data_IF_291700594476
#
_entry.id   IF_291700594476
#
_cell.length_a   1.000
_cell.length_b   1.000
_cell.length_c   1.000
_cell.angle_alpha   90.00
_cell.angle_beta   90.00
_cell.angle_gamma   90.00
#
_symmetry.space_group_name_H-M   'P 1'
#
loop_
_entity.id
_entity.type
_entity.pdbx_description
1 polymer ?
#
# COMPACT_ATOMS: atom_id res chain seq x y z
N UNK A 1 1.66 -36.40 16.91
CA UNK A 1 0.76 -35.22 16.39
C UNK A 1 -0.47 -34.68 17.74
N UNK A 2 0.14 -33.48 18.20
CA UNK A 2 -0.01 -32.83 19.15
C UNK A 2 -1.90 -32.80 19.28
N UNK A 3 -2.76 -32.64 18.19
CA UNK A 3 -3.85 -32.72 18.26
C UNK A 3 -4.49 -31.00 18.49
N UNK A 4 -2.98 -30.38 18.75
CA UNK A 4 -3.45 -28.39 18.91
C UNK A 4 -4.46 -28.18 17.48
N UNK A 5 -5.10 -27.08 17.33
CA UNK A 5 -5.87 -26.79 16.60
C UNK A 5 -5.13 -25.56 15.74
N UNK A 6 -5.21 -25.25 13.97
CA UNK A 6 -4.66 -24.77 13.47
C UNK A 6 -4.54 -23.35 13.93
N UNK A 7 -5.34 -23.02 14.32
CA UNK A 7 -5.67 -21.44 14.88
C UNK A 7 -5.00 -21.18 15.97
N UNK A 8 -4.84 -21.82 16.78
CA UNK A 8 -4.15 -21.73 18.16
C UNK A 8 -2.28 -22.17 17.69
N UNK A 9 -1.84 -23.08 16.90
CA UNK A 9 -0.22 -23.14 16.17
C UNK A 9 -0.09 -21.99 15.56
N UNK A 10 -1.34 -21.24 14.96
CA UNK A 10 -0.90 -19.85 14.15
C UNK A 10 -0.36 -18.92 15.45
N UNK A 11 -1.56 -18.93 16.10
CA UNK A 11 -1.49 -17.43 17.68
C UNK A 11 -0.10 -18.00 17.57
N UNK A 12 0.24 -19.02 18.10
CA UNK A 12 1.64 -19.25 18.90
C UNK A 12 2.84 -19.18 18.28
N UNK A 13 2.49 -19.42 17.31
CA UNK A 13 3.75 -19.04 15.93
C UNK A 13 4.32 -17.23 15.52
N UNK A 14 2.96 -16.69 15.78
CA UNK A 14 2.77 -15.10 15.61
C UNK A 14 3.63 -14.59 16.96
N UNK A 15 2.94 -15.46 17.83
CA UNK A 15 3.21 -14.35 19.13
C UNK A 15 5.60 -14.54 19.15
N UNK A 16 5.75 -15.78 18.91
CA UNK A 16 7.17 -16.22 18.99
C UNK A 16 7.95 -15.57 17.42
N UNK A 17 7.60 -15.66 16.35
CA UNK A 17 8.31 -15.54 14.91
C UNK A 17 7.81 -14.04 14.55
N UNK A 18 7.17 -13.43 15.22
CA UNK A 18 6.42 -11.72 14.62
C UNK A 18 7.83 -11.42 14.17
N UNK A 19 9.17 -11.17 15.05
CA UNK A 19 10.01 -9.99 14.79
C UNK A 19 10.39 -10.41 13.27
N UNK A 20 10.45 -11.10 12.65
CA UNK A 20 11.11 -11.80 10.92
C UNK A 20 10.21 -11.95 10.01
N UNK A 21 8.68 -12.24 10.31
CA UNK A 21 8.11 -12.60 9.30
C UNK A 21 6.52 -11.69 9.41
N UNK A 22 6.13 -11.47 8.54
CA UNK A 22 4.89 -10.91 8.45
C UNK A 22 3.76 -11.31 8.97
N UNK A 23 2.51 -11.69 9.85
CA UNK A 23 1.63 -12.42 10.13
C UNK A 23 1.09 -13.54 8.94
N UNK A 24 0.83 -12.85 7.46
CA UNK A 24 0.20 -13.40 6.57
C UNK A 24 1.18 -14.64 5.96
N UNK A 25 2.45 -14.60 6.34
CA UNK A 25 3.39 -15.40 6.11
C UNK A 25 3.34 -16.59 7.10
N UNK A 26 3.00 -16.25 7.94
CA UNK A 26 3.28 -17.07 9.63
C UNK A 26 1.65 -18.08 9.13
N UNK A 27 0.72 -17.29 9.12
CA UNK A 27 -0.50 -18.33 8.78
C UNK A 27 -0.45 -19.09 7.72
N UNK A 28 0.07 -18.47 6.50
CA UNK A 28 0.25 -19.27 5.45
C UNK A 28 1.05 -20.29 5.58
N UNK A 29 2.05 -20.17 6.14
CA UNK A 29 3.16 -21.75 6.80
C UNK A 29 2.41 -22.37 7.62
N UNK A 30 1.73 -21.88 8.32
CA UNK A 30 0.80 -22.90 9.15
C UNK A 30 0.12 -23.70 8.68
N UNK A 31 -0.71 -22.99 7.79
CA UNK A 31 -2.10 -23.45 7.22
C UNK A 31 -1.33 -24.56 5.85
N UNK A 32 -0.04 -24.06 5.49
CA UNK A 32 0.64 -25.44 4.53
C UNK A 32 0.81 -26.83 4.93
N UNK A 33 1.64 -26.42 6.17
CA UNK A 33 1.67 -27.73 7.08
C UNK A 33 0.63 -28.11 7.67
N UNK A 34 -0.46 -27.60 8.04
CA UNK A 34 -1.82 -28.36 8.06
C UNK A 34 -2.36 -29.39 7.26
N UNK A 35 -2.40 -28.63 6.35
CA UNK A 35 -3.00 -29.02 4.78
C UNK A 35 -1.78 -30.66 4.22
N UNK A 36 -0.88 -30.20 4.74
CA UNK A 36 0.44 -31.24 4.39
C UNK A 36 0.10 -32.52 5.16
N UNK A 37 -0.08 -32.15 6.88
CA UNK A 37 -0.33 -32.87 7.94
C UNK A 37 -1.63 -34.34 7.66
N UNK A 38 -2.55 -33.13 7.14
CA UNK A 38 -3.96 -34.24 6.99
C UNK A 38 -3.70 -34.90 5.95
N UNK A 39 -2.82 -35.21 5.06
CA UNK A 39 -2.37 -36.48 4.36
C UNK A 39 -2.19 -37.80 4.69
N UNK A 40 -1.55 -37.74 5.94
CA UNK A 40 -1.82 -39.35 6.92
C UNK A 40 -2.67 -40.36 6.48
N UNK A 41 -4.15 -39.97 6.26
CA UNK A 41 -5.48 -40.29 5.47
C UNK A 41 -5.32 -40.58 3.96
N UNK A 42 -5.69 -41.77 3.60
CA UNK A 42 -5.63 -42.23 1.95
C UNK A 42 -6.40 -40.80 1.34
N UNK A 43 -5.35 -40.26 0.81
CA UNK A 43 -6.30 -39.25 -0.15
C UNK A 43 -6.64 -39.42 -0.71
N UNK A 44 -8.31 -39.34 -1.32
CA UNK A 44 -8.85 -39.35 -2.33
C UNK A 44 -7.48 -38.59 -3.61
N UNK A 45 -7.29 -39.13 -4.67
CA UNK A 45 -6.51 -38.47 -5.93
C UNK A 45 -7.47 -36.87 -5.99
N UNK A 46 -6.61 -35.93 -6.16
CA UNK A 46 -6.82 -34.82 -6.77
C UNK A 46 -7.70 -35.17 -7.74
N UNK A 47 -8.66 -33.86 -7.93
CA UNK A 47 -9.23 -34.06 -8.94
C UNK A 47 -8.34 -33.16 -10.09
N UNK A 48 -8.73 -33.46 -11.57
CA UNK A 48 -7.66 -32.62 -12.50
C UNK A 48 -7.52 -31.24 -12.50
N UNK A 49 -8.28 -30.81 -12.15
CA UNK A 49 -8.68 -29.17 -11.42
C UNK A 49 -7.93 -28.72 -10.29
N UNK A 50 -8.72 -29.41 -9.35
CA UNK A 50 -7.37 -29.39 -7.73
C UNK A 50 -5.94 -29.32 -8.51
N UNK A 51 -5.37 -29.91 -8.60
CA UNK A 51 -4.63 -30.51 -9.33
C UNK A 51 -3.71 -29.20 -10.27
N UNK A 52 -4.31 -28.77 -10.85
CA UNK A 52 -4.63 -27.46 -11.71
C UNK A 52 -4.03 -26.34 -10.91
N UNK A 53 -4.72 -25.75 -10.05
CA UNK A 53 -5.12 -24.92 -8.97
C UNK A 53 -3.80 -24.75 -8.25
N UNK A 54 -3.37 -25.99 -7.63
CA UNK A 54 -2.39 -26.30 -7.19
C UNK A 54 -0.57 -25.68 -7.96
N UNK A 55 -0.69 -26.54 -8.59
CA UNK A 55 0.25 -25.94 -9.65
C UNK A 55 0.26 -24.74 -10.20
N UNK A 56 -0.70 -23.62 -11.09
CA UNK A 56 -0.80 -22.93 -11.03
C UNK A 56 -0.07 -21.63 -9.76
N UNK A 57 -0.99 -22.28 -8.45
CA UNK A 57 -0.03 -21.67 -7.61
C UNK A 57 1.26 -21.38 -6.99
N UNK A 58 1.78 -22.60 -7.59
CA UNK A 58 3.16 -22.84 -7.01
C UNK A 58 3.82 -22.39 -8.24
N UNK A 59 3.42 -22.58 -9.65
CA UNK A 59 4.52 -21.60 -10.48
C UNK A 59 4.38 -20.04 -10.10
N UNK A 60 3.12 -19.62 -9.81
CA UNK A 60 2.68 -17.95 -9.31
C UNK A 60 3.68 -17.85 -8.07
N UNK A 61 3.33 -18.06 -7.39
CA UNK A 61 4.77 -17.75 -6.18
C UNK A 61 6.25 -18.31 -6.37
N UNK A 62 6.47 -19.15 -7.36
CA UNK A 62 7.95 -19.39 -7.68
C UNK A 62 8.36 -18.51 -8.53
N UNK A 63 7.78 -18.02 -9.53
CA UNK A 63 8.44 -16.82 -10.25
C UNK A 63 8.20 -15.51 -10.27
N UNK A 64 6.74 -15.50 -9.37
CA UNK A 64 6.35 -13.67 -9.21
C UNK A 64 6.59 -13.84 -7.98
N UNK A 65 6.59 -12.47 -6.98
CA UNK A 65 5.79 -11.67 -6.14
C UNK A 65 5.07 -11.06 -6.56
N UNK A 66 3.83 -10.95 -5.96
CA UNK A 66 2.74 -10.37 -6.07
C UNK A 66 2.65 -9.62 -4.66
N UNK A 67 1.72 -8.38 -4.92
CA UNK A 67 0.64 -7.38 -3.66
C UNK A 67 -0.48 -6.88 -4.46
N UNK A 68 -0.98 -6.70 -3.58
CA UNK A 68 -2.37 -5.64 -4.22
C UNK A 68 -2.12 -4.28 -3.30
N UNK A 69 -1.81 -3.21 -3.90
CA UNK A 69 -1.64 -1.65 -3.33
C UNK A 69 -3.04 -1.26 -3.19
N UNK A 70 -3.25 -1.14 -2.04
CA UNK A 70 -4.41 -0.61 -1.47
C UNK A 70 -4.91 0.75 -1.78
N UNK A 71 -3.93 1.67 -2.05
CA UNK A 71 -4.04 3.48 -2.42
C UNK A 71 -4.12 3.43 -4.05
N UNK A 72 -3.32 2.54 -5.02
CA UNK A 72 -3.80 2.51 -6.03
C UNK A 72 -4.61 2.05 -6.78
N UNK A 73 -5.20 0.83 -5.74
CA UNK A 73 -6.43 -0.02 -6.23
C UNK A 73 -5.92 -1.01 -7.27
N UNK A 74 -4.50 -1.73 -7.21
CA UNK A 74 -3.91 -2.28 -8.27
C UNK A 74 -3.10 -3.55 -7.71
N UNK A 75 -3.23 -4.56 -8.28
CA UNK A 75 -2.23 -5.19 -7.85
C UNK A 75 -0.78 -5.05 -8.45
N UNK A 76 0.53 -5.79 -7.86
CA UNK A 76 1.55 -4.95 -8.44
C UNK A 76 2.49 -6.42 -8.29
N UNK A 77 3.60 -6.14 -9.47
CA UNK A 77 4.41 -7.83 -9.17
C UNK A 77 5.88 -7.36 -9.35
N UNK A 78 6.73 -8.49 -8.85
CA UNK A 78 7.83 -8.28 -9.59
C UNK A 78 8.26 -9.85 -10.18
N UNK A 79 9.50 -9.93 -10.44
CA UNK A 79 10.04 -11.29 -11.09
C UNK A 79 10.95 -11.39 -9.89
N UNK A 80 11.00 -12.93 -9.04
CA UNK A 80 11.90 -13.37 -8.25
C UNK A 80 13.39 -13.45 -8.63
N UNK A 81 13.16 -13.97 -10.11
CA UNK A 81 14.98 -14.28 -10.85
C UNK A 81 15.09 -13.06 -11.38
N UNK A 82 15.12 -11.95 -11.12
CA UNK A 82 15.82 -11.15 -11.52
C UNK A 82 16.57 -9.75 -10.98
N UNK A 83 17.15 -9.24 -11.32
CA UNK A 83 17.77 -7.87 -10.44
C UNK A 83 16.64 -6.71 -10.59
N UNK A 84 15.75 -6.90 -10.92
CA UNK A 84 14.17 -5.59 -11.05
C UNK A 84 13.38 -6.19 -9.40
N UNK A 85 14.33 -5.45 -8.83
CA UNK A 85 13.35 -5.22 -7.34
C UNK A 85 12.26 -4.09 -6.62
N UNK A 86 11.68 -3.84 -8.20
CA UNK A 86 10.72 -2.66 -7.88
C UNK A 86 9.54 -3.57 -8.09
N UNK A 87 8.28 -3.06 -7.50
CA UNK A 87 6.92 -3.50 -8.20
C UNK A 87 6.82 -2.89 -9.51
N UNK A 88 5.88 -3.28 -9.58
CA UNK A 88 5.15 -2.71 -11.22
C UNK A 88 3.92 -3.28 -10.99
N UNK A 89 3.09 -2.53 -11.81
CA UNK A 89 1.44 -2.61 -12.08
C UNK A 89 1.15 -3.73 -12.59
N UNK A 90 0.33 -4.36 -12.31
CA UNK A 90 -0.19 -5.81 -13.83
C UNK A 90 -0.55 -4.94 -14.30
N UNK A 91 -0.44 -5.33 -15.69
CA UNK A 91 -1.59 -4.76 -17.10
C UNK A 91 -1.72 -6.08 -18.11
N UNK A 92 -2.83 -6.12 -18.82
CA UNK A 92 -3.67 -6.93 -19.68
C UNK A 92 -2.29 -7.67 -20.01
N UNK A 93 -1.52 -6.75 -20.54
CA UNK A 93 0.33 -7.14 -21.23
C UNK A 93 0.50 -8.36 -20.07
N UNK A 94 0.90 -7.71 -18.87
CA UNK A 94 1.11 -8.97 -17.71
C UNK A 94 0.56 -10.01 -17.78
N UNK A 95 -0.26 -9.94 -17.10
CA UNK A 95 -1.40 -11.09 -17.17
C UNK A 95 -1.10 -11.96 -19.03
N UNK A 96 -1.47 -11.67 -20.11
CA UNK A 96 -0.70 -12.42 -21.32
C UNK A 96 0.44 -13.12 -21.19
N UNK A 97 1.37 -11.92 -20.92
CA UNK A 97 3.06 -13.02 -20.84
C UNK A 97 3.16 -13.98 -19.43
N UNK A 98 2.03 -13.58 -18.15
CA UNK A 98 2.55 -14.96 -17.49
C UNK A 98 1.47 -16.11 -17.84
N UNK A 99 0.46 -15.92 -18.52
CA UNK A 99 -0.18 -17.23 -19.34
C UNK A 99 0.45 -17.66 -20.48
N UNK A 100 1.39 -17.10 -21.15
CA UNK A 100 2.50 -18.19 -21.71
C UNK A 100 3.21 -18.30 -21.41
N UNK A 101 4.28 -17.92 -20.34
CA UNK A 101 5.31 -18.24 -19.83
C UNK A 101 4.85 -19.71 -18.85
N UNK A 102 3.60 -19.71 -18.31
CA UNK A 102 2.79 -20.73 -17.70
C UNK A 102 2.50 -22.44 -18.50
N UNK A 103 2.42 -21.83 -19.93
CA UNK A 103 2.40 -22.53 -21.13
C UNK A 103 3.73 -23.36 -21.43
N UNK A 104 4.33 -22.79 -21.30
CA UNK A 104 5.85 -22.91 -22.09
C UNK A 104 6.24 -23.93 -20.81
N UNK A 105 5.77 -23.96 -19.56
CA UNK A 105 6.08 -24.70 -18.76
C UNK A 105 5.31 -25.84 -18.27
N UNK A 106 4.32 -26.07 -19.57
CA UNK A 106 3.61 -27.24 -19.48
C UNK A 106 2.18 -27.06 -18.54
N UNK A 107 1.81 -25.87 -18.23
CA UNK A 107 0.10 -25.64 -17.39
C UNK A 107 -0.26 -24.62 -18.42
N UNK A 108 -1.80 -25.64 -18.51
CA UNK A 108 -2.66 -24.99 -19.46
C UNK A 108 -3.24 -23.82 -19.04
N UNK A 109 -2.42 -22.69 -18.82
CA UNK A 109 -3.51 -21.43 -17.97
C UNK A 109 -3.38 -20.23 -19.45
N UNK A 110 -4.64 -19.67 -19.69
CA UNK A 110 -5.36 -18.83 -19.69
C UNK A 110 -5.26 -17.34 -19.45
N UNK A 111 -5.14 -16.21 -19.29
CA UNK A 111 -5.30 -14.77 -19.09
C UNK A 111 -5.90 -14.78 -18.38
N UNK A 112 -7.27 -15.26 -18.54
CA UNK A 112 -8.69 -15.35 -17.70
C UNK A 112 -7.95 -15.85 -16.10
N UNK A 113 -7.41 -17.06 -16.03
CA UNK A 113 -7.33 -17.84 -14.97
C UNK A 113 -6.03 -16.95 -14.22
N UNK A 114 -5.03 -16.54 -15.24
CA UNK A 114 -3.97 -15.62 -14.27
C UNK A 114 -4.94 -14.16 -13.29
N UNK A 115 -6.08 -13.75 -14.12
CA UNK A 115 -6.73 -12.68 -13.66
C UNK A 115 -7.50 -13.05 -12.58
N UNK A 116 -7.91 -14.37 -12.40
CA UNK A 116 -9.01 -14.93 -11.42
C UNK A 116 -7.55 -15.06 -10.30
N UNK A 117 -6.59 -15.49 -10.54
CA UNK A 117 -5.78 -15.49 -8.57
C UNK A 117 -5.21 -14.68 -9.15
N UNK A 118 -5.30 -13.37 -9.41
CA UNK A 118 -4.14 -11.81 -9.05
C UNK A 118 -5.91 -11.04 -8.40
N UNK A 119 -7.02 -11.79 -9.02
CA UNK A 119 -8.25 -10.82 -8.38
C UNK A 119 -8.52 -11.65 -6.84
N UNK A 120 -8.13 -12.49 -6.66
CA UNK A 120 -8.36 -13.45 -5.48
C UNK A 120 -7.38 -13.00 -4.18
N UNK A 121 -8.09 -13.25 -2.95
CA UNK A 121 -6.76 -12.87 -1.26
C UNK A 121 -6.23 -13.70 -1.33
N UNK A 122 -5.64 -14.58 -2.09
CA UNK A 122 -4.32 -15.21 -2.48
C UNK A 122 -3.33 -14.04 -2.18
N UNK A 123 -3.69 -12.66 -2.73
CA UNK A 123 -2.90 -12.04 -3.02
C UNK A 123 -2.52 -11.02 -1.49
N UNK A 124 -1.57 -10.62 -1.24
CA UNK A 124 -1.14 -10.06 0.16
C UNK A 124 -1.77 -8.68 -0.10
N UNK A 125 -2.50 -7.93 0.91
CA UNK A 125 -2.30 -6.95 0.74
C UNK A 125 -1.33 -5.88 1.34
N UNK A 126 -0.93 -4.70 0.33
CA UNK A 126 0.07 -4.06 0.86
C UNK A 126 -0.32 -2.60 0.97
N UNK A 127 -0.11 -1.72 2.03
CA UNK A 127 -0.78 -0.55 2.54
C UNK A 127 0.69 0.08 2.40
N UNK A 128 0.58 1.01 1.11
CA UNK A 128 2.35 1.62 1.53
C UNK A 128 2.45 2.66 2.94
N UNK A 129 1.85 3.36 2.96
CA UNK A 129 1.51 4.09 4.76
C UNK A 129 1.79 3.42 5.77
N UNK A 130 1.61 2.54 5.36
CA UNK A 130 1.25 1.32 7.28
C UNK A 130 3.05 0.54 6.78
N UNK A 131 3.14 -0.04 6.01
CA UNK A 131 4.57 -0.36 5.39
C UNK A 131 5.71 0.73 5.73
N UNK A 132 4.76 1.90 5.04
CA UNK A 132 6.43 3.11 5.73
C UNK A 132 6.18 3.27 7.39
N UNK A 133 5.82 3.47 8.10
CA UNK A 133 5.76 3.78 9.37
C UNK A 133 5.35 3.00 9.71
N UNK A 134 5.42 1.18 10.01
CA UNK A 134 6.04 0.19 10.29
C UNK A 134 7.64 0.03 10.12
N UNK A 135 8.20 0.80 9.41
CA UNK A 135 9.74 0.56 9.24
C UNK A 135 10.46 1.94 9.74
N UNK A 136 9.53 2.39 10.69
CA UNK A 136 10.34 3.73 10.91
C UNK A 136 10.82 3.53 12.42
N UNK A 137 11.91 3.78 12.69
CA UNK A 137 11.97 3.41 13.99
C UNK A 137 11.27 4.02 15.16
N UNK A 138 10.67 2.99 15.69
CA UNK A 138 9.88 4.17 16.78
C UNK A 138 10.44 4.84 18.30
N UNK A 139 11.95 4.99 18.16
CA UNK A 139 12.97 5.77 18.81
C UNK A 139 12.77 7.04 19.21
N UNK A 140 12.08 8.29 19.61
CA UNK A 140 12.23 9.35 19.41
C UNK A 140 13.63 10.07 20.18
N UNK A 141 14.29 10.71 19.76
CA UNK A 141 15.63 11.21 20.12
C UNK A 141 15.49 12.50 20.97
N UNK A 142 13.95 12.97 21.04
CA UNK A 142 13.56 14.00 21.74
C UNK A 142 13.74 15.69 20.80
N UNK A 143 14.01 15.20 19.32
CA UNK A 143 14.07 16.64 18.92
C UNK A 143 12.91 16.76 18.02
N UNK A 144 12.67 18.10 17.82
CA UNK A 144 11.34 18.61 17.35
C UNK A 144 11.60 18.81 16.18
N UNK A 145 12.19 17.94 15.10
CA UNK A 145 11.61 18.24 13.16
C UNK A 145 11.11 18.68 12.44
N UNK A 146 9.70 18.63 13.50
CA UNK A 146 8.24 19.13 12.41
C UNK A 146 8.84 21.25 12.78
N UNK A 147 8.99 20.90 13.99
CA UNK A 147 8.85 22.93 14.30
C UNK A 147 10.22 23.05 13.62
N UNK A 148 11.68 22.31 13.54
CA UNK A 148 12.72 22.82 12.83
C UNK A 148 12.10 22.82 10.92
N UNK A 149 11.61 22.16 10.74
CA UNK A 149 11.47 22.24 8.92
C UNK A 149 10.58 23.37 9.40
N UNK A 150 9.84 23.35 9.67
CA UNK A 150 8.80 24.71 9.33
C UNK A 150 9.58 25.77 9.75
N UNK A 151 10.22 25.95 10.70
CA UNK A 151 11.01 27.39 11.05
C UNK A 151 11.91 27.63 9.47
N UNK A 152 12.42 26.77 8.62
CA UNK A 152 13.03 26.99 7.39
C UNK A 152 12.17 28.08 6.42
N UNK A 153 10.59 27.55 6.58
CA UNK A 153 9.86 28.41 5.92
C UNK A 153 10.04 29.91 6.21
N UNK A 154 10.52 30.72 5.06
CA UNK A 154 10.12 32.80 5.34
C UNK A 154 9.14 32.33 5.17
N UNK A 155 8.43 33.01 6.72
CA UNK A 155 7.03 32.96 6.80
C UNK A 155 6.78 34.82 8.13
N UNK A 156 5.88 35.14 7.76
CA UNK A 156 5.46 36.77 8.44
C UNK A 156 4.52 36.17 9.67
N UNK A 157 3.98 34.95 9.33
CA UNK A 157 2.95 34.64 10.52
C UNK A 157 4.24 33.75 11.93
N UNK A 158 3.83 34.43 12.82
CA UNK A 158 4.79 33.68 14.37
C UNK A 158 4.14 32.72 14.98
N UNK A 159 2.79 32.34 14.36
CA UNK A 159 2.50 31.09 14.75
C UNK A 159 2.63 29.73 13.91
N UNK A 160 3.15 30.40 12.82
CA UNK A 160 3.66 28.68 11.35
C UNK A 160 3.73 27.92 11.68
N UNK A 161 4.78 27.64 13.14
CA UNK A 161 5.72 26.52 13.36
C UNK A 161 4.90 25.86 14.26
N UNK A 162 4.28 26.57 14.47
CA UNK A 162 3.19 25.72 15.80
C UNK A 162 1.86 24.73 14.84
N UNK A 163 1.39 26.03 13.86
CA UNK A 163 0.23 25.18 13.17
C UNK A 163 0.13 24.36 12.30
N UNK A 164 1.61 24.49 11.67
CA UNK A 164 1.91 23.26 10.60
C UNK A 164 2.52 22.52 11.37
N UNK A 165 2.82 22.25 13.31
CA UNK A 165 3.60 21.28 13.48
C UNK A 165 2.09 20.76 14.10
N UNK A 166 1.07 21.10 14.40
CA UNK A 166 -0.42 20.62 14.22
C UNK A 166 -0.93 19.70 13.29
N UNK A 167 -0.93 20.55 12.22
CA UNK A 167 -1.63 19.88 11.06
C UNK A 167 -0.38 18.53 10.17
N UNK A 168 0.79 18.98 10.36
CA UNK A 168 1.66 17.78 10.44
C UNK A 168 1.10 16.66 11.38
N UNK A 169 0.98 16.62 12.24
CA UNK A 169 0.47 15.36 13.64
C UNK A 169 -1.01 14.79 13.41
N UNK A 170 -1.59 15.95 12.67
CA UNK A 170 -3.14 15.27 11.90
C UNK A 170 -2.77 14.79 10.73
N UNK A 171 -2.28 14.49 9.94
CA UNK A 171 -1.80 13.95 8.98
C UNK A 171 -1.25 12.72 8.79
N UNK A 172 -0.53 12.67 10.13
CA UNK A 172 0.28 11.24 10.52
C UNK A 172 -1.26 10.94 11.19
N UNK A 173 -1.94 11.26 11.88
CA UNK A 173 -2.64 10.50 12.63
C UNK A 173 -3.79 10.02 11.74
N UNK A 174 -4.34 10.62 10.80
CA UNK A 174 -4.99 10.40 9.40
C UNK A 174 -4.51 9.15 8.61
N UNK A 175 -3.30 9.12 8.51
CA UNK A 175 -2.70 7.86 7.56
C UNK A 175 -2.50 6.74 8.87
N UNK A 176 -2.80 7.04 9.92
CA UNK A 176 -2.77 5.57 11.05
C UNK A 176 -4.18 5.48 11.52
N UNK A 177 -5.35 6.15 10.76
CA UNK A 177 -6.14 5.67 11.54
C UNK A 177 -6.45 6.27 12.54
N UNK A 178 -6.10 6.66 13.36
CA UNK A 178 -6.15 7.23 15.08
C UNK A 178 -7.42 8.08 15.22
N UNK A 179 -7.26 9.10 13.98
CA UNK A 179 -8.23 10.22 13.89
C UNK A 179 -10.14 9.58 13.53
N UNK A 180 -10.30 8.62 14.37
CA UNK A 180 -12.05 7.83 14.12
C UNK A 180 -13.02 8.96 14.02
N UNK A 181 -12.68 9.46 14.81
CA UNK A 181 -14.17 10.98 15.42
C UNK A 181 -13.88 12.56 14.45
N UNK A 182 -12.83 12.62 13.91
CA UNK A 182 -12.64 14.17 13.51
C UNK A 182 -11.49 13.78 12.26
N UNK A 183 -11.46 14.21 10.90
CA UNK A 183 -10.75 14.29 9.93
C UNK A 183 -9.69 15.73 10.26
N UNK A 184 -9.16 15.49 9.52
CA UNK A 184 -8.09 16.73 9.60
C UNK A 184 -8.85 18.47 8.81
N UNK A 185 -9.21 19.04 9.71
CA UNK A 185 -9.89 20.04 9.34
C UNK A 185 -9.44 21.21 9.12
N UNK A 186 -7.96 21.13 8.95
CA UNK A 186 -6.79 22.04 8.71
C UNK A 186 -6.18 22.15 7.50
N UNK A 187 -6.04 23.37 6.79
CA UNK A 187 -4.95 22.65 5.45
C UNK A 187 -3.73 24.03 5.50
N UNK A 188 -2.87 23.72 5.21
CA UNK A 188 -1.78 24.96 4.84
C UNK A 188 -2.22 26.09 3.90
N UNK A 189 -1.97 27.01 4.22
CA UNK A 189 -2.35 27.46 2.68
C UNK A 189 -0.67 28.23 2.96
N UNK A 190 0.30 28.45 1.52
CA UNK A 190 1.18 28.92 1.57
C UNK A 190 1.19 29.76 0.38
N UNK A 191 0.86 31.59 0.66
CA UNK A 191 0.91 32.46 -0.20
C UNK A 191 2.22 33.26 -0.23
N UNK A 192 2.81 33.58 -1.70
CA UNK A 192 3.75 34.32 -1.63
C UNK A 192 4.12 34.38 -3.60
N UNK A 193 4.57 35.23 -4.01
CA UNK A 193 5.08 35.25 -5.00
C UNK A 193 5.74 33.87 -5.70
N UNK A 194 5.48 33.97 -7.78
CA UNK A 194 5.71 32.62 -8.23
C UNK A 194 7.40 32.55 -8.25
N UNK A 195 7.83 31.36 -8.26
CA UNK A 195 9.31 30.98 -8.03
C UNK A 195 9.70 30.59 -6.62
N UNK A 196 8.89 31.04 -5.25
CA UNK A 196 9.21 30.75 -3.86
C UNK A 196 9.55 29.20 -3.53
N UNK A 197 9.47 28.31 -4.34
CA UNK A 197 9.29 26.74 -4.58
C UNK A 197 8.52 26.21 -3.50
N UNK A 198 6.95 26.65 -3.49
CA UNK A 198 6.40 26.57 -2.25
C UNK A 198 5.84 24.91 -2.57
N UNK A 199 5.10 24.83 -4.37
CA UNK A 199 5.15 23.02 -4.63
C UNK A 199 6.35 22.47 -4.34
N UNK A 200 7.52 22.95 -4.90
CA UNK A 200 8.50 21.79 -4.17
C UNK A 200 8.77 21.49 -2.64
N UNK A 201 8.35 22.36 -1.79
CA UNK A 201 8.17 22.77 -0.44
C UNK A 201 7.45 21.09 -0.17
N UNK A 202 6.15 21.60 -0.86
CA UNK A 202 4.86 20.61 -0.46
C UNK A 202 5.32 18.66 -1.03
N UNK A 203 5.99 18.78 -1.86
CA UNK A 203 6.39 17.62 -2.66
C UNK A 203 7.26 17.10 -1.92
N UNK A 204 8.27 17.45 -1.46
CA UNK A 204 9.48 16.90 -0.13
C UNK A 204 8.91 16.92 1.18
N UNK A 205 8.09 16.99 1.71
CA UNK A 205 7.32 16.86 2.53
C UNK A 205 6.84 15.43 3.23
N UNK A 206 6.98 14.53 2.00
CA UNK A 206 6.82 13.07 1.96
C UNK A 206 7.99 12.63 1.66
N UNK A 207 8.62 11.11 2.51
CA UNK A 207 9.19 10.34 2.19
C UNK A 207 9.47 9.92 0.91
N UNK A 208 10.60 9.61 0.53
CA UNK A 208 11.12 9.17 -0.54
C UNK A 208 9.90 7.71 -1.43
N UNK A 209 9.88 7.08 -0.30
CA UNK A 209 9.26 5.72 -0.41
C UNK A 209 7.79 6.26 -0.97
N UNK A 210 7.18 7.16 -0.14
CA UNK A 210 5.69 7.77 -0.32
C UNK A 210 5.69 9.08 -1.24
N UNK A 211 6.64 9.60 -2.31
CA UNK A 211 6.12 10.08 -3.27
C UNK A 211 6.07 9.62 -4.58
N UNK A 212 5.69 8.32 -4.88
CA UNK A 212 4.55 7.67 -5.30
C UNK A 212 2.74 8.24 -5.99
N UNK A 213 2.86 8.61 -4.13
CA UNK A 213 1.50 9.10 -3.45
C UNK A 213 1.46 10.46 -3.03
N UNK A 214 2.56 11.29 -4.11
CA UNK A 214 1.86 12.86 -3.67
C UNK A 214 0.98 12.90 -5.36
N UNK A 215 -0.15 13.84 -5.02
CA UNK A 215 -0.14 14.82 -6.44
C UNK A 215 -0.22 16.54 -6.06
N UNK A 216 -0.19 16.98 -7.04
CA UNK A 216 -0.44 18.83 -7.55
C UNK A 216 -1.72 18.70 -8.28
N UNK A 217 -2.29 17.64 -8.58
CA UNK A 217 -3.48 17.60 -9.59
C UNK A 217 -4.68 16.83 -9.32
N UNK A 218 -5.47 17.75 -9.32
CA UNK A 218 -6.92 17.08 -8.74
C UNK A 218 -7.82 17.82 -10.45
N UNK A 219 -8.70 16.71 -10.46
CA UNK A 219 -9.20 16.97 -11.30
C UNK A 219 -10.90 17.05 -10.36
N UNK A 220 -11.35 18.21 -10.63
CA UNK A 220 -12.73 18.58 -9.80
C UNK A 220 -14.38 18.69 -10.29
N UNK A 221 -13.81 18.58 -11.97
CA UNK A 221 -14.79 17.99 -12.69
C UNK A 221 -15.38 17.15 -12.45
N UNK A 222 -15.38 15.98 -11.85
CA UNK A 222 -15.60 15.07 -11.63
C UNK A 222 -15.83 14.75 -10.19
N UNK A 223 -16.41 14.95 -9.19
CA UNK A 223 -17.11 14.81 -8.14
C UNK A 223 -16.14 13.48 -7.57
N UNK A 224 -16.64 11.98 -8.43
CA UNK A 224 -16.15 10.72 -7.77
C UNK A 224 -14.73 10.91 -7.74
N UNK A 225 -14.53 11.11 -8.95
CA UNK A 225 -12.90 11.15 -9.45
C UNK A 225 -12.06 11.75 -8.07
N UNK A 226 -12.47 12.86 -7.92
CA UNK A 226 -11.74 14.10 -7.06
C UNK A 226 -11.64 13.12 -5.59
N UNK A 227 -13.16 12.50 -5.22
CA UNK A 227 -13.36 11.80 -3.59
C UNK A 227 -12.40 10.35 -3.93
N UNK A 228 -12.44 10.25 -4.76
CA UNK A 228 -11.33 8.78 -5.05
C UNK A 228 -9.94 9.09 -4.66
N UNK A 229 -9.75 10.36 -5.47
CA UNK A 229 -8.22 10.68 -5.01
C UNK A 229 -7.75 11.18 -3.75
N UNK A 230 -8.69 11.27 -2.96
CA UNK A 230 -8.55 11.77 -1.40
C UNK A 230 -7.89 10.23 -0.90
N UNK A 231 -8.72 9.15 -1.26
CA UNK A 231 -7.94 7.97 -0.77
C UNK A 231 -6.66 7.50 -1.30
N UNK A 232 -6.05 7.41 -2.41
CA UNK A 232 -5.14 7.31 -3.31
C UNK A 232 -3.91 8.11 -3.13
N UNK A 233 -3.94 9.42 -2.65
CA UNK A 233 -2.89 10.16 -2.47
C UNK A 233 -2.39 10.20 -1.03
N UNK A 234 -1.20 9.87 0.03
CA UNK A 234 -0.97 10.32 1.07
C UNK A 234 -0.63 11.81 1.19
N UNK A 235 -0.49 12.64 0.35
CA UNK A 235 -0.74 14.11 0.27
C UNK A 235 -1.13 14.42 -1.16
N UNK A 236 -1.75 15.75 -0.99
CA UNK A 236 -2.45 16.51 -1.99
C UNK A 236 -1.90 18.17 -1.87
N UNK A 237 -1.41 18.45 -2.67
CA UNK A 237 -1.19 19.95 -3.05
C UNK A 237 -2.08 20.52 -4.01
N UNK A 238 -3.12 21.50 -3.97
CA UNK A 238 -3.35 21.94 -4.65
C UNK A 238 -3.20 23.53 -5.15
N UNK A 239 -2.41 23.25 -6.03
CA UNK A 239 -1.90 24.93 -6.75
C UNK A 239 -2.62 25.55 -7.42
N UNK A 240 -2.46 26.60 -7.41
CA UNK A 240 -3.04 27.93 -7.83
C UNK A 240 -4.82 27.46 -7.70
N UNK A 241 -5.09 27.76 -6.49
CA UNK A 241 -6.76 27.38 -5.38
C UNK A 241 -7.14 28.86 -5.50
N UNK A 242 -6.54 29.45 -6.34
CA UNK A 242 -7.75 31.37 -6.82
C UNK A 242 -8.02 30.72 -8.06
N UNK A 243 -7.27 29.87 -8.66
CA UNK A 243 -8.03 29.97 -10.18
C UNK A 243 -9.22 28.89 -10.22
N UNK A 244 -9.76 28.33 -9.20
CA UNK A 244 -10.63 27.21 -9.12
C UNK A 244 -11.93 28.23 -8.73
N UNK A 245 -13.05 27.49 -9.45
CA UNK A 245 -14.09 28.19 -9.52
C UNK A 245 -15.14 27.86 -8.11
N UNK A 246 -15.99 28.91 -8.27
CA UNK A 246 -16.89 28.66 -6.76
C UNK A 246 -17.25 27.34 -6.62
N UNK A 247 -17.93 26.80 -7.48
CA UNK A 247 -18.53 24.92 -7.60
C UNK A 247 -17.20 24.13 -7.09
N UNK A 248 -16.07 24.41 -7.51
CA UNK A 248 -15.32 23.68 -7.03
C UNK A 248 -14.73 23.93 -5.46
N UNK A 249 -14.73 24.94 -4.69
CA UNK A 249 -14.45 25.63 -3.32
C UNK A 249 -15.70 24.46 -2.47
N UNK A 250 -16.58 24.16 -3.31
CA UNK A 250 -18.26 24.65 -2.36
C UNK A 250 -17.65 22.74 -1.94
N UNK A 251 -17.40 21.84 -2.92
CA UNK A 251 -16.23 20.51 -2.86
C UNK A 251 -15.70 20.43 -1.66
N UNK A 252 -14.84 21.63 -1.49
CA UNK A 252 -13.79 21.29 -0.30
C UNK A 252 -14.20 21.71 1.05
N UNK A 253 -15.43 22.35 1.30
CA UNK A 253 -16.73 22.27 2.12
C UNK A 253 -17.28 21.30 3.03
#
# INVERSE_FOLDING_TARGET
QSGIPEEETARWAIAHFYTQKKEFLIRQTVQNVYLNAKGFGKKSPLSAEQELELRTEEFMQRRYEFRYNTMTTVTEYRERNTFCFCFRPVTNRTRNSIAMNARLEGLNLWDRDVARYLDSDRIPVFNPIEDFLFGVDIRWDGRDRIRELASRVPCNNIHWPDLFYRWFLNMVAHWRHTDRNYANCTVPLLVGPQAYRKSTFCRNLLPTELQPYYTDRIDFSNKRDAELSLNRFALINMDEFDQNRESQQAFLK
#
